data_IF_595178133195
#
_entry.id   IF_595178133195
#
_cell.length_a   1.000
_cell.length_b   1.000
_cell.length_c   1.000
_cell.angle_alpha   90.00
_cell.angle_beta   90.00
_cell.angle_gamma   90.00
#
_symmetry.space_group_name_H-M   'P 1'
#
loop_
_entity.id
_entity.type
_entity.pdbx_description
1 polymer ?
#
# COMPACT_ATOMS: atom_id res chain seq x y z
N UNK A 1 -19.04 6.66 -43.76
CA UNK A 1 -19.14 7.16 -42.40
C UNK A 1 -19.38 6.35 -41.08
N UNK A 2 -20.36 5.08 -41.50
CA UNK A 2 -20.33 4.16 -40.22
C UNK A 2 -18.99 3.29 -39.79
N UNK A 3 -18.66 3.28 -40.22
CA UNK A 3 -17.14 2.75 -40.01
C UNK A 3 -15.86 3.12 -39.05
N UNK A 4 -15.44 4.61 -39.70
CA UNK A 4 -14.60 5.15 -38.83
C UNK A 4 -15.43 5.86 -37.51
N UNK A 5 -16.80 5.84 -37.16
CA UNK A 5 -17.02 5.71 -35.52
C UNK A 5 -16.78 4.51 -35.08
N UNK A 6 -17.26 3.42 -35.53
CA UNK A 6 -16.48 2.28 -34.46
C UNK A 6 -15.39 2.10 -34.53
N UNK A 7 -14.50 3.01 -35.37
CA UNK A 7 -12.75 2.17 -34.97
C UNK A 7 -12.66 3.56 -33.90
N UNK A 8 -13.31 4.66 -34.15
CA UNK A 8 -13.19 5.72 -33.00
C UNK A 8 -13.67 5.26 -31.50
N UNK A 9 -14.39 4.66 -31.67
CA UNK A 9 -14.61 3.69 -30.38
C UNK A 9 -14.25 3.13 -29.78
N UNK A 10 -13.68 2.04 -30.37
CA UNK A 10 -12.60 0.71 -30.48
C UNK A 10 -11.01 1.51 -29.92
N UNK A 11 -10.23 2.37 -30.14
CA UNK A 11 -9.43 3.55 -29.70
C UNK A 11 -9.77 3.99 -28.34
N UNK A 12 -10.43 4.90 -28.03
CA UNK A 12 -11.23 4.97 -26.74
C UNK A 12 -11.41 3.61 -25.95
N UNK A 13 -11.26 2.88 -26.38
CA UNK A 13 -11.39 1.62 -25.01
C UNK A 13 -10.16 1.09 -25.21
N UNK A 14 -9.14 1.17 -25.77
CA UNK A 14 -7.90 0.69 -25.68
C UNK A 14 -6.96 1.51 -24.57
N UNK A 15 -7.54 2.92 -24.50
CA UNK A 15 -7.45 4.05 -23.91
C UNK A 15 -7.02 3.77 -22.44
N UNK A 16 -8.46 3.20 -22.13
CA UNK A 16 -8.63 2.82 -20.48
C UNK A 16 -7.77 1.45 -20.21
N UNK A 17 -7.10 0.71 -20.77
CA UNK A 17 -6.52 -0.36 -20.81
C UNK A 17 -5.04 -0.28 -20.31
N UNK A 18 -4.51 1.15 -20.11
CA UNK A 18 -3.24 1.83 -19.74
C UNK A 18 -3.18 1.26 -18.48
N UNK A 19 -2.53 0.76 -17.39
CA UNK A 19 -2.01 0.55 -16.09
C UNK A 19 -2.05 2.08 -15.25
N UNK A 20 -2.69 2.40 -14.15
CA UNK A 20 -2.36 3.22 -13.55
C UNK A 20 -1.21 3.87 -12.63
N UNK A 21 -1.38 4.74 -12.91
CA UNK A 21 0.37 5.57 -11.92
C UNK A 21 0.45 5.02 -10.73
N UNK A 22 1.58 5.01 -10.31
CA UNK A 22 1.81 4.20 -9.27
C UNK A 22 2.14 5.70 -8.20
N UNK A 23 1.02 5.40 -6.98
CA UNK A 23 1.01 6.54 -5.81
C UNK A 23 1.74 6.30 -4.56
N UNK A 24 3.22 5.25 -4.64
CA UNK A 24 3.77 5.02 -3.32
C UNK A 24 3.71 6.31 -2.10
N UNK A 25 3.42 5.44 -1.10
CA UNK A 25 3.97 6.20 0.20
C UNK A 25 5.49 6.84 0.78
N UNK A 26 5.61 7.79 0.87
CA UNK A 26 6.84 7.61 1.93
C UNK A 26 6.76 7.28 2.97
N UNK A 27 8.25 6.49 3.10
CA UNK A 27 8.44 5.81 4.37
C UNK A 27 8.47 6.41 5.83
N UNK A 28 8.62 7.38 5.58
CA UNK A 28 8.97 8.62 6.64
C UNK A 28 8.41 9.88 6.25
N UNK A 29 8.04 10.97 6.91
CA UNK A 29 6.55 11.84 6.86
C UNK A 29 7.02 12.67 8.04
N UNK A 30 6.63 14.51 7.59
CA UNK A 30 6.95 15.15 8.19
C UNK A 30 6.30 14.87 9.92
N UNK A 31 5.12 14.64 9.51
CA UNK A 31 4.30 14.15 10.78
C UNK A 31 4.10 13.36 11.36
N UNK A 32 5.59 12.54 11.43
CA UNK A 32 6.05 11.55 12.51
C UNK A 32 6.25 11.92 13.45
N UNK A 33 7.32 13.37 13.80
CA UNK A 33 7.52 13.65 15.08
C UNK A 33 6.34 13.81 15.98
N UNK A 34 5.82 14.60 15.32
CA UNK A 34 4.10 14.86 16.29
C UNK A 34 3.32 13.62 16.64
N UNK A 35 3.27 12.90 15.81
CA UNK A 35 2.53 11.49 15.89
C UNK A 35 2.44 10.75 17.21
N UNK A 36 1.33 10.68 17.48
CA UNK A 36 0.60 9.85 19.15
C UNK A 36 0.52 9.03 18.89
N UNK A 37 0.54 7.98 19.66
CA UNK A 37 -0.01 6.40 20.04
C UNK A 37 -1.32 6.18 18.96
N UNK A 38 -2.34 7.05 19.42
CA UNK A 38 -3.41 6.90 18.44
C UNK A 38 -3.60 7.22 16.87
N UNK A 39 -2.51 8.29 17.07
CA UNK A 39 -2.24 8.41 15.40
C UNK A 39 -1.52 7.51 14.61
N UNK A 40 -0.57 6.77 15.19
CA UNK A 40 0.36 5.77 14.90
C UNK A 40 -0.96 4.71 14.66
N UNK A 41 -1.18 4.30 15.06
CA UNK A 41 -2.21 2.81 15.16
C UNK A 41 -3.55 2.86 14.47
N UNK A 42 -4.18 4.07 14.04
CA UNK A 42 -4.88 4.59 13.09
C UNK A 42 -4.00 4.59 11.95
N UNK A 43 -3.02 5.22 11.40
CA UNK A 43 -2.62 4.90 10.34
C UNK A 43 -1.93 3.53 9.40
N UNK A 44 -1.90 2.99 11.05
CA UNK A 44 -1.05 1.58 10.63
C UNK A 44 -2.45 0.86 10.21
N UNK A 45 -3.44 0.79 10.60
CA UNK A 45 -4.96 0.35 10.44
C UNK A 45 -5.20 1.12 9.08
N UNK A 46 -5.74 1.82 8.29
CA UNK A 46 -5.60 2.53 6.93
C UNK A 46 -4.69 1.67 6.02
N UNK A 47 -3.44 1.59 6.60
CA UNK A 47 -2.44 0.86 5.79
C UNK A 47 -2.64 0.07 5.52
N UNK A 48 -3.39 -1.10 6.80
CA UNK A 48 -3.48 -2.40 6.45
C UNK A 48 -5.04 -2.48 5.24
N UNK A 49 -5.73 -1.79 5.45
CA UNK A 49 -6.75 -1.92 4.34
C UNK A 49 -6.50 -1.79 3.17
N UNK A 50 -5.66 -0.96 2.81
CA UNK A 50 -4.72 -0.23 1.79
C UNK A 50 -4.23 -1.70 1.10
N UNK A 51 -2.86 -1.96 2.39
CA UNK A 51 -2.78 -3.47 1.70
C UNK A 51 -3.37 -4.63 1.01
N UNK A 52 -4.46 -4.97 1.89
CA UNK A 52 -5.15 -5.86 1.32
C UNK A 52 -5.62 -5.71 -0.20
N UNK A 53 -6.24 -4.04 -0.30
CA UNK A 53 -7.00 -3.58 -1.50
C UNK A 53 -5.56 -4.04 -2.16
N UNK A 54 -4.22 -3.55 -2.48
CA UNK A 54 -3.09 -3.80 -3.19
C UNK A 54 -3.13 -5.25 -3.67
N UNK A 55 -3.13 -5.86 -2.62
CA UNK A 55 -2.86 -7.65 -2.54
C UNK A 55 -4.27 -7.92 -3.71
N UNK A 56 -5.43 -7.84 -3.40
CA UNK A 56 -6.71 -8.20 -4.45
C UNK A 56 -6.67 -7.76 -5.86
N UNK A 57 -5.64 -6.27 -5.86
CA UNK A 57 -5.28 -6.01 -6.91
C UNK A 57 -4.54 -6.97 -8.16
N UNK A 58 -3.65 -7.53 -7.58
CA UNK A 58 -2.57 -8.27 -7.64
C UNK A 58 -2.83 -9.75 -7.12
N UNK A 59 -3.81 -10.63 -6.93
CA UNK A 59 -3.95 -11.74 -6.86
C UNK A 59 -3.12 -12.13 -5.68
N UNK A 60 -2.41 -11.33 -4.78
CA UNK A 60 -1.68 -12.04 -3.70
C UNK A 60 -1.74 -12.12 -2.70
N UNK A 61 -1.33 -12.71 -1.69
CA UNK A 61 -1.38 -13.35 -0.74
C UNK A 61 -0.96 -12.18 0.96
N UNK A 62 -1.94 -12.07 1.61
CA UNK A 62 -1.45 -11.84 3.05
C UNK A 62 -1.50 -12.09 4.18
N UNK A 63 -0.71 -11.84 4.98
CA UNK A 63 0.09 -12.45 5.96
C UNK A 63 -0.27 -11.16 7.23
N UNK A 64 -1.02 -11.50 8.43
CA UNK A 64 -1.18 -10.62 9.60
C UNK A 64 0.22 -10.77 10.36
N UNK A 65 0.80 -9.94 11.27
CA UNK A 65 1.80 -9.19 11.94
C UNK A 65 2.02 -8.85 12.86
N UNK A 66 1.83 -9.12 13.74
CA UNK A 66 1.82 -8.42 15.39
C UNK A 66 2.79 -8.42 15.49
N UNK A 67 3.19 -7.02 15.98
CA UNK A 67 4.39 -6.47 16.93
C UNK A 67 3.53 -5.30 17.95
N UNK A 68 4.76 -5.53 19.17
CA UNK A 68 3.98 -4.18 20.17
C UNK A 68 2.73 -3.83 20.50
N UNK A 69 1.71 -5.23 20.04
CA UNK A 69 0.05 -4.86 20.09
C UNK A 69 -0.28 -4.39 18.88
N UNK A 70 0.11 -4.34 17.84
CA UNK A 70 -0.34 -3.93 17.00
C UNK A 70 -0.05 -4.91 15.36
N UNK A 71 -1.37 -4.66 14.96
CA UNK A 71 -1.96 -5.50 14.03
C UNK A 71 -1.55 -4.84 12.35
N UNK A 72 -0.42 -5.52 11.61
CA UNK A 72 0.08 -4.88 10.68
C UNK A 72 0.16 -6.33 9.45
N UNK A 73 -0.41 -5.91 8.10
CA UNK A 73 -0.54 -6.54 7.02
C UNK A 73 0.75 -6.70 6.50
N UNK A 74 1.29 -7.84 5.83
CA UNK A 74 1.87 -8.18 5.08
C UNK A 74 1.93 -8.61 3.66
N UNK A 75 2.30 -8.06 3.38
CA UNK A 75 1.96 -8.40 1.36
C UNK A 75 2.85 -9.20 0.72
N UNK A 76 2.55 -10.47 1.08
CA UNK A 76 3.16 -11.15 0.20
C UNK A 76 2.96 -11.78 -1.23
N UNK A 77 4.27 -12.08 -2.27
CA UNK A 77 5.65 -11.73 -1.88
C UNK A 77 5.69 -10.48 -2.51
N UNK A 78 6.17 -9.16 -1.62
CA UNK A 78 6.46 -8.17 -2.40
C UNK A 78 7.39 -7.74 -3.41
N UNK A 79 8.46 -8.30 -3.26
CA UNK A 79 9.56 -8.22 -3.97
C UNK A 79 9.81 -9.24 -5.74
N UNK A 80 8.41 -10.31 -5.63
CA UNK A 80 8.64 -11.06 -6.57
C UNK A 80 7.84 -10.40 -7.60
N UNK A 81 8.48 -9.99 -8.75
CA UNK A 81 7.81 -9.46 -10.32
C UNK A 81 7.78 -8.20 -9.75
N UNK A 82 8.61 -6.99 -9.32
CA UNK A 82 8.59 -5.96 -9.40
C UNK A 82 8.83 -5.24 -10.30
N UNK A 83 8.29 -5.06 -11.10
CA UNK A 83 8.42 -4.23 -12.58
C UNK A 83 7.92 -2.95 -12.20
N UNK A 84 8.67 -1.87 -12.92
CA UNK A 84 8.73 -0.61 -12.92
C UNK A 84 7.33 0.10 -13.37
N UNK A 85 6.72 -0.45 -14.09
CA UNK A 85 5.29 -0.48 -14.54
C UNK A 85 4.12 -0.99 -13.55
N UNK A 86 4.31 -1.81 -12.34
CA UNK A 86 3.69 -2.27 -11.90
C UNK A 86 3.24 -1.31 -10.86
N UNK A 87 2.23 -0.66 -10.93
CA UNK A 87 1.96 0.47 -9.90
C UNK A 87 1.52 -0.54 -8.25
N UNK A 88 0.41 -1.53 -8.55
CA UNK A 88 0.70 -2.10 -7.09
C UNK A 88 1.56 -2.71 -6.25
N UNK A 89 2.71 -2.75 -6.92
CA UNK A 89 3.91 -3.18 -6.83
C UNK A 89 4.77 -2.70 -5.98
N UNK A 90 4.92 -1.46 -6.67
CA UNK A 90 5.23 0.10 -6.23
C UNK A 90 4.93 0.32 -4.90
N UNK A 91 3.51 0.82 -5.00
CA UNK A 91 3.01 1.37 -3.77
C UNK A 91 2.91 0.31 -2.64
N UNK A 92 2.88 -1.42 -2.85
CA UNK A 92 2.89 -2.20 -2.01
C UNK A 92 3.92 -2.13 -0.69
N UNK A 93 5.43 -2.50 -1.77
CA UNK A 93 6.65 -2.19 -1.57
C UNK A 93 7.03 -0.39 -0.98
N UNK A 94 6.85 -0.04 -1.21
CA UNK A 94 6.24 1.68 -0.52
C UNK A 94 5.74 1.54 0.78
N UNK A 95 5.13 0.64 1.22
CA UNK A 95 3.71 0.54 2.27
C UNK A 95 4.28 -0.13 3.21
N UNK A 96 4.88 -1.08 3.08
CA UNK A 96 6.11 -2.09 3.81
C UNK A 96 7.04 -1.77 4.10
N UNK A 97 7.81 -0.42 4.11
CA UNK A 97 8.52 0.05 4.53
C UNK A 97 8.16 1.10 5.10
N UNK A 98 6.61 1.77 4.95
CA UNK A 98 6.45 2.80 5.95
C UNK A 98 5.60 2.05 7.05
N UNK A 99 4.82 0.66 6.85
CA UNK A 99 4.39 -0.05 7.96
C UNK A 99 5.62 -0.80 9.18
N UNK A 100 7.00 -1.28 8.60
CA UNK A 100 8.52 -1.13 9.31
C UNK A 100 8.51 0.34 9.97
N UNK A 101 8.48 1.01 9.48
CA UNK A 101 8.76 2.55 10.09
C UNK A 101 7.81 2.81 11.14
N UNK A 102 6.14 2.55 11.50
CA UNK A 102 5.45 2.74 11.76
C UNK A 102 5.47 1.91 13.20
N UNK A 103 5.71 0.83 12.67
CA UNK A 103 5.64 -0.30 13.45
C UNK A 103 6.90 -0.14 14.75
N UNK A 104 7.62 0.18 13.96
CA UNK A 104 9.40 0.64 14.87
C UNK A 104 8.50 2.24 15.85
N UNK A 105 7.89 2.90 15.68
CA UNK A 105 7.55 4.24 15.75
C UNK A 105 6.60 4.01 16.83
N UNK A 106 5.59 2.98 16.72
CA UNK A 106 4.62 2.21 17.92
C UNK A 106 4.85 1.80 18.88
N UNK A 107 6.68 0.65 18.85
CA UNK A 107 7.13 0.49 19.92
C UNK A 107 7.47 1.40 20.42
N UNK A 108 8.34 2.46 20.18
CA UNK A 108 9.00 3.77 20.57
C UNK A 108 7.89 4.40 21.83
N UNK A 109 6.70 4.98 20.87
CA UNK A 109 5.73 5.32 21.75
C UNK A 109 4.40 5.18 22.11
N UNK A 110 3.96 3.90 21.66
CA UNK A 110 2.53 3.40 22.33
C UNK A 110 3.23 2.61 23.58
N UNK A 111 4.82 2.81 24.17
CA UNK A 111 5.20 1.84 24.99
C UNK A 111 4.71 0.34 24.49
N UNK A 112 5.65 -0.52 24.51
CA UNK A 112 5.52 -1.95 24.39
C UNK A 112 5.12 -2.08 25.78
N UNK A 113 3.81 -2.14 26.26
CA UNK A 113 3.30 -2.03 27.90
C UNK A 113 4.10 -3.44 28.18
N UNK A 114 4.66 -2.91 29.37
CA UNK A 114 5.74 -3.74 30.09
C UNK A 114 4.54 -4.61 30.91
N UNK A 115 4.65 -5.94 30.84
CA UNK A 115 3.66 -6.69 31.82
C UNK A 115 3.78 -6.53 33.55
#
# INVERSE_FOLDING_TARGET
MRGAALIAMFTLILLGCAGRDPQPVASVQPHDAYSDCTMIRAEIEANNAKAIQLANEKGWKTAQNVAAGVVGIVIWPVWFGLDSKDAAGNEATALQARQQFLTTLATQRCGAKRP
#
